data_IF_948348061819
#
_entry.id   IF_948348061819
#
_cell.length_a   1.000
_cell.length_b   1.000
_cell.length_c   1.000
_cell.angle_alpha   90.00
_cell.angle_beta   90.00
_cell.angle_gamma   90.00
#
_symmetry.space_group_name_H-M   'P 1'
#
loop_
_entity.id
_entity.type
_entity.pdbx_description
1 polymer ?
#
# COMPACT_ATOMS: atom_id res chain seq x y z
N UNK A 1 -23.94 12.87 27.17
CA UNK A 1 -23.38 11.96 25.98
C UNK A 1 -22.91 12.41 24.80
N UNK A 2 -21.80 12.48 24.57
CA UNK A 2 -21.62 12.95 22.77
C UNK A 2 -22.04 12.08 21.85
N UNK A 3 -22.61 12.39 20.56
CA UNK A 3 -22.88 11.44 19.44
C UNK A 3 -21.82 11.55 18.74
N UNK A 4 -22.16 10.49 18.12
CA UNK A 4 -20.66 10.18 16.77
C UNK A 4 -21.71 9.63 15.48
N UNK A 5 -22.15 10.57 14.81
CA UNK A 5 -22.33 9.96 13.48
C UNK A 5 -21.80 9.72 12.15
N UNK A 6 -21.72 8.34 12.02
CA UNK A 6 -20.69 7.44 11.36
C UNK A 6 -21.79 7.39 9.81
N UNK A 7 -21.17 7.37 8.86
CA UNK A 7 -22.08 7.38 7.27
C UNK A 7 -20.59 6.77 6.61
N UNK A 8 -20.76 6.62 5.45
CA UNK A 8 -20.10 6.02 4.15
C UNK A 8 -20.06 7.18 3.45
N UNK A 9 -19.17 7.28 2.92
CA UNK A 9 -18.90 8.26 1.48
C UNK A 9 -18.05 8.04 0.67
N UNK A 10 -18.40 8.52 -0.68
CA UNK A 10 -17.17 8.17 -1.82
C UNK A 10 -16.31 9.03 -2.27
N UNK A 11 -15.01 8.84 -1.46
CA UNK A 11 -13.90 9.99 -1.61
C UNK A 11 -12.53 9.36 -2.08
N UNK A 12 -12.16 9.93 -3.09
CA UNK A 12 -11.43 9.17 -4.27
C UNK A 12 -11.67 8.24 -4.91
N UNK A 13 -12.65 8.06 -5.31
CA UNK A 13 -13.30 6.69 -5.92
C UNK A 13 -12.62 5.44 -5.45
N UNK A 14 -13.14 5.52 -3.71
CA UNK A 14 -12.93 4.26 -2.93
C UNK A 14 -14.43 4.56 -1.72
N UNK A 15 -14.87 3.75 -0.85
CA UNK A 15 -15.82 3.80 -0.12
C UNK A 15 -15.31 4.12 1.42
N UNK A 16 -15.61 5.07 2.34
CA UNK A 16 -14.73 5.29 3.37
C UNK A 16 -15.90 5.42 4.11
N UNK A 17 -15.57 5.26 5.61
CA UNK A 17 -16.41 5.67 6.94
C UNK A 17 -15.93 7.31 6.99
N UNK A 18 -17.02 8.17 7.31
CA UNK A 18 -17.07 8.99 7.83
C UNK A 18 -17.22 8.90 9.36
N UNK A 19 -17.37 9.95 10.44
CA UNK A 19 -17.15 9.84 12.11
C UNK A 19 -16.79 11.35 11.91
N UNK A 20 -17.99 12.12 12.30
CA UNK A 20 -18.42 13.46 12.46
C UNK A 20 -18.49 13.28 13.90
N UNK A 21 -18.17 14.22 15.22
CA UNK A 21 -18.67 14.34 16.57
C UNK A 21 -17.88 15.88 17.25
N UNK A 22 -18.42 16.10 17.74
CA UNK A 22 -17.87 17.28 18.84
C UNK A 22 -16.56 17.40 19.20
N UNK A 23 -15.55 18.10 19.40
CA UNK A 23 -14.14 18.06 19.45
C UNK A 23 -14.18 17.22 21.18
N UNK A 24 -13.49 15.68 21.43
CA UNK A 24 -13.41 15.20 22.18
C UNK A 24 -12.30 14.36 22.26
N UNK A 25 -11.29 14.40 23.33
CA UNK A 25 -9.80 13.95 23.24
C UNK A 25 -10.14 12.53 23.25
N UNK A 26 -10.75 11.70 24.23
CA UNK A 26 -10.62 10.74 24.36
C UNK A 26 -11.49 9.33 22.86
N UNK A 27 -12.95 10.16 22.77
CA UNK A 27 -13.46 9.61 20.92
C UNK A 27 -11.53 9.81 20.23
N UNK A 28 -11.19 11.01 20.08
CA UNK A 28 -10.25 11.52 19.35
C UNK A 28 -9.06 10.17 19.60
N UNK A 29 -8.49 9.95 20.57
CA UNK A 29 -7.64 8.74 20.78
C UNK A 29 -8.08 7.53 20.59
N UNK A 30 -9.34 7.13 20.73
CA UNK A 30 -10.21 5.65 20.10
C UNK A 30 -9.81 6.05 18.37
N UNK A 31 -10.36 6.79 17.66
CA UNK A 31 -9.80 6.91 16.33
C UNK A 31 -9.22 6.81 15.25
N UNK A 32 -7.76 7.36 16.39
CA UNK A 32 -7.03 6.84 16.13
C UNK A 32 -6.15 5.67 16.26
N UNK A 33 -6.90 4.58 16.43
CA UNK A 33 -6.45 2.96 16.03
C UNK A 33 -7.47 2.63 14.75
N UNK A 34 -8.20 3.35 14.23
CA UNK A 34 -9.24 2.95 12.86
C UNK A 34 -7.84 2.96 12.05
N UNK A 35 -8.42 1.56 10.86
CA UNK A 35 -7.30 1.90 10.05
C UNK A 35 -7.63 2.56 9.05
N UNK A 36 -6.86 3.47 8.32
CA UNK A 36 -6.58 4.53 7.40
C UNK A 36 -7.83 5.08 7.55
N UNK A 37 -7.07 5.68 9.06
CA UNK A 37 -8.34 7.03 10.09
C UNK A 37 -7.27 8.33 8.94
N UNK A 38 -7.95 9.24 8.76
CA UNK A 38 -7.35 10.47 8.49
C UNK A 38 -8.41 12.01 8.90
N UNK A 39 -7.95 12.71 9.19
CA UNK A 39 -8.87 13.86 9.47
C UNK A 39 -8.96 14.64 7.99
N UNK A 40 -10.38 15.19 8.08
CA UNK A 40 -10.09 15.83 6.52
C UNK A 40 -11.30 16.95 6.92
N UNK A 41 -10.49 18.22 7.31
CA UNK A 41 -10.58 19.62 7.46
C UNK A 41 -12.11 20.39 6.55
N UNK A 42 -12.36 20.10 5.46
CA UNK A 42 -12.88 20.72 4.44
C UNK A 42 -14.28 20.09 5.24
N UNK A 43 -14.77 18.80 5.75
CA UNK A 43 -15.98 18.45 6.19
C UNK A 43 -15.97 18.20 7.87
N UNK A 44 -15.03 18.51 8.37
CA UNK A 44 -15.25 18.23 9.62
C UNK A 44 -15.09 16.97 10.52
N UNK A 45 -14.63 16.14 9.57
CA UNK A 45 -14.48 14.64 9.96
C UNK A 45 -13.30 14.12 9.97
N UNK A 46 -13.72 12.50 10.77
CA UNK A 46 -12.49 11.68 10.57
C UNK A 46 -12.93 10.86 9.65
N UNK A 47 -11.80 10.45 8.36
CA UNK A 47 -12.51 9.31 7.45
C UNK A 47 -11.52 8.05 8.10
N UNK A 48 -12.31 6.90 7.80
CA UNK A 48 -11.62 5.71 8.07
C UNK A 48 -11.70 4.64 7.47
N UNK A 49 -11.14 3.64 6.67
CA UNK A 49 -11.37 2.49 5.67
C UNK A 49 -12.79 1.83 6.08
N UNK A 50 -13.68 1.70 5.24
CA UNK A 50 -14.50 1.18 5.11
C UNK A 50 -14.29 -0.37 5.09
N UNK A 51 -14.49 -1.09 6.43
CA UNK A 51 -14.43 -2.09 6.54
C UNK A 51 -15.29 -2.71 7.78
N UNK A 52 -15.25 -4.18 7.63
CA UNK A 52 -16.28 -5.08 8.94
C UNK A 52 -15.42 -4.61 10.05
N UNK A 53 -14.06 -4.68 9.96
CA UNK A 53 -12.93 -4.62 11.27
C UNK A 53 -13.29 -3.32 11.75
N UNK A 54 -13.11 -2.45 11.42
CA UNK A 54 -13.38 -0.94 11.60
C UNK A 54 -15.02 -0.69 12.03
N UNK A 55 -15.67 -1.10 11.43
CA UNK A 55 -17.16 -1.02 12.53
C UNK A 55 -17.21 -1.51 13.54
N UNK A 56 -16.51 -2.99 13.79
CA UNK A 56 -16.81 -3.75 15.02
C UNK A 56 -15.60 -3.21 15.89
N UNK A 57 -14.78 -2.38 15.38
CA UNK A 57 -14.15 -1.55 16.58
C UNK A 57 -14.74 -0.18 16.95
N UNK A 58 -15.37 0.38 16.10
CA UNK A 58 -16.16 0.92 16.65
C UNK A 58 -16.93 1.23 17.82
N UNK A 59 -17.93 -0.39 17.15
CA UNK A 59 -18.82 -1.10 18.33
C UNK A 59 -18.35 -1.18 19.36
N UNK A 60 -17.49 -1.85 19.68
CA UNK A 60 -16.74 -2.01 20.85
C UNK A 60 -16.51 -1.07 21.42
N UNK A 61 -15.50 -0.17 20.98
CA UNK A 61 -14.89 1.03 21.72
C UNK A 61 -15.48 2.19 21.68
N UNK A 62 -15.76 2.61 20.88
CA UNK A 62 -16.36 3.85 20.63
C UNK A 62 -18.07 4.05 21.19
N UNK A 63 -18.81 2.85 21.46
CA UNK A 63 -20.29 2.89 21.89
C UNK A 63 -20.51 2.40 23.14
N UNK A 64 -19.52 2.51 23.62
CA UNK A 64 -18.69 2.58 25.02
C UNK A 64 -18.92 4.64 25.48
N UNK A 65 -18.39 5.01 25.26
CA UNK A 65 -18.27 6.41 25.03
C UNK A 65 -19.31 7.29 25.07
N UNK A 66 -19.73 7.21 23.71
CA UNK A 66 -20.58 7.58 22.77
C UNK A 66 -21.57 7.02 22.40
N UNK A 67 -22.48 8.21 22.37
CA UNK A 67 -24.11 7.31 21.52
C UNK A 67 -23.50 7.30 19.80
N UNK A 68 -23.97 6.43 18.95
CA UNK A 68 -23.42 6.05 17.76
C UNK A 68 -24.88 6.05 17.12
N UNK A 69 -24.87 7.44 16.12
CA UNK A 69 -25.41 7.43 15.09
C UNK A 69 -25.20 7.00 13.91
N UNK A 70 -25.67 5.85 13.28
CA UNK A 70 -25.66 5.02 12.06
C UNK A 70 -26.37 5.15 10.81
N UNK A 71 -27.47 5.80 11.23
CA UNK A 71 -28.90 6.05 10.36
C UNK A 71 -28.24 6.19 8.94
N UNK A 72 -27.13 6.92 8.74
CA UNK A 72 -26.50 7.23 7.16
C UNK A 72 -25.65 6.49 6.79
N UNK A 73 -25.57 5.20 7.54
CA UNK A 73 -24.33 4.18 7.21
C UNK A 73 -25.39 3.15 6.44
N UNK A 74 -24.52 3.01 4.90
CA UNK A 74 -25.00 1.89 3.95
C UNK A 74 -23.60 0.25 3.92
N UNK A 75 -24.50 -0.68 4.86
CA UNK A 75 -23.86 -1.65 4.85
C UNK A 75 -23.65 -2.37 3.33
N UNK A 76 -24.72 -2.48 2.65
CA UNK A 76 -23.74 -2.98 1.24
C UNK A 76 -22.72 -2.58 0.78
N UNK A 77 -22.50 -1.29 0.60
CA UNK A 77 -21.30 -0.56 0.18
C UNK A 77 -20.01 -0.26 0.53
N UNK A 78 -20.61 -1.12 2.00
CA UNK A 78 -19.36 -1.44 2.50
C UNK A 78 -19.03 -2.54 2.50
N UNK A 79 -19.48 -3.79 1.95
CA UNK A 79 -19.12 -5.17 1.72
C UNK A 79 -18.98 -5.07 0.48
N UNK A 80 -19.50 -4.46 -0.25
CA UNK A 80 -18.97 -4.14 -1.58
C UNK A 80 -17.19 -3.57 -1.89
N UNK A 81 -17.22 -2.69 -0.99
CA UNK A 81 -15.89 -1.89 -0.93
C UNK A 81 -14.71 -2.82 -0.20
N UNK A 82 -15.21 -4.22 0.95
CA UNK A 82 -14.42 -4.88 1.68
C UNK A 82 -14.27 -5.73 0.27
N UNK A 83 -14.52 -6.45 -0.52
CA UNK A 83 -14.72 -7.31 -1.63
C UNK A 83 -14.10 -6.62 -2.18
N UNK A 84 -14.23 -5.65 -2.58
CA UNK A 84 -12.96 -5.19 -3.73
C UNK A 84 -11.90 -4.89 -3.34
N UNK A 85 -11.46 -4.40 -1.71
CA UNK A 85 -10.23 -4.72 -0.99
C UNK A 85 -9.69 -5.87 -1.51
N UNK A 86 -10.77 -7.33 -0.53
CA UNK A 86 -10.22 -8.59 -0.63
C UNK A 86 -9.77 -8.88 -1.97
N UNK A 87 -10.57 -8.84 -3.39
CA UNK A 87 -10.26 -8.79 -4.65
C UNK A 87 -8.77 -7.95 -5.39
N UNK A 88 -8.58 -6.85 -4.55
CA UNK A 88 -7.11 -5.76 -4.63
C UNK A 88 -6.11 -7.04 -3.87
N UNK A 89 -6.45 -7.18 -2.06
CA UNK A 89 -5.65 -8.25 -1.54
C UNK A 89 -5.33 -9.27 -2.05
N UNK A 90 -6.44 -10.13 -2.79
CA UNK A 90 -6.16 -11.37 -3.58
C UNK A 90 -5.12 -10.92 -4.62
N UNK A 91 -4.85 -10.24 -5.16
CA UNK A 91 -4.04 -9.78 -5.84
C UNK A 91 -3.05 -9.36 -6.01
N UNK A 92 -2.94 -8.93 -4.31
CA UNK A 92 -1.37 -9.06 -3.51
C UNK A 92 -0.74 -10.69 -2.97
N UNK A 93 -1.51 -11.52 -3.11
CA UNK A 93 -1.46 -12.79 -2.34
C UNK A 93 -0.68 -13.37 -3.75
N UNK A 94 -1.01 -13.00 -5.01
CA UNK A 94 -0.16 -13.71 -6.49
C UNK A 94 1.28 -12.99 -6.42
N UNK A 95 1.79 -12.76 -5.11
CA UNK A 95 3.33 -12.64 -5.07
C UNK A 95 4.37 -14.41 -4.50
N UNK A 96 3.41 -15.21 -4.22
CA UNK A 96 4.00 -16.39 -3.94
C UNK A 96 4.27 -17.21 -5.68
N UNK A 97 3.32 -17.14 -6.08
CA UNK A 97 2.69 -17.47 -7.40
C UNK A 97 3.73 -16.55 -9.26
N UNK A 98 3.80 -15.61 -8.59
CA UNK A 98 4.21 -14.69 -9.71
C UNK A 98 6.30 -14.92 -9.33
N UNK A 99 6.65 -15.14 -8.03
CA UNK A 99 7.85 -15.44 -7.70
C UNK A 99 7.96 -16.82 -7.87
N UNK A 100 7.36 -17.40 -7.81
CA UNK A 100 7.53 -19.06 -8.88
C UNK A 100 7.76 -18.82 -10.00
N UNK A 101 7.20 -17.86 -10.87
CA UNK A 101 7.02 -17.79 -12.35
C UNK A 101 8.67 -17.11 -12.79
N UNK A 102 9.59 -16.73 -11.88
CA UNK A 102 10.90 -16.31 -12.01
C UNK A 102 11.73 -17.24 -12.37
N UNK A 103 13.46 -16.98 -13.22
CA UNK A 103 13.98 -17.54 -13.11
C UNK A 103 14.82 -17.89 -11.56
N UNK A 104 15.64 -19.15 -11.77
CA UNK A 104 16.44 -19.56 -9.94
C UNK A 104 17.45 -18.29 -9.89
N UNK A 105 18.03 -17.84 -11.04
CA UNK A 105 18.76 -16.73 -10.95
C UNK A 105 18.00 -15.34 -10.69
N UNK A 106 16.82 -15.11 -11.06
CA UNK A 106 16.19 -13.69 -10.73
C UNK A 106 16.05 -14.06 -9.00
N UNK A 107 15.17 -15.05 -8.55
CA UNK A 107 15.05 -15.42 -7.20
C UNK A 107 15.91 -15.57 -6.28
N UNK A 108 17.32 -15.77 -6.68
CA UNK A 108 18.59 -15.60 -5.64
C UNK A 108 19.05 -13.99 -6.29
N UNK A 109 18.90 -13.28 -6.88
CA UNK A 109 19.13 -11.89 -6.56
C UNK A 109 18.53 -10.53 -5.77
N UNK A 110 16.68 -11.97 -5.73
CA UNK A 110 16.09 -11.35 -5.00
C UNK A 110 16.72 -11.49 -3.44
N UNK A 111 16.64 -12.92 -3.14
CA UNK A 111 17.01 -13.40 -1.81
C UNK A 111 18.36 -12.45 -1.40
N UNK A 112 19.16 -12.06 -2.35
CA UNK A 112 20.69 -11.49 -1.78
C UNK A 112 20.15 -9.96 -1.29
N UNK A 113 19.55 -9.41 -2.23
CA UNK A 113 18.70 -8.02 -1.69
C UNK A 113 17.97 -8.06 -0.64
N UNK A 114 17.23 -8.56 -0.62
CA UNK A 114 15.95 -9.25 1.28
C UNK A 114 17.26 -9.53 2.19
N UNK A 115 18.16 -10.21 2.29
CA UNK A 115 19.36 -10.24 3.26
C UNK A 115 19.99 -9.30 3.61
N UNK A 116 20.47 -8.23 2.03
CA UNK A 116 20.98 -7.12 2.63
C UNK A 116 19.87 -6.16 3.36
N UNK A 117 18.81 -6.22 3.03
CA UNK A 117 17.86 -5.51 3.71
C UNK A 117 17.62 -5.37 5.26
N UNK A 118 17.39 -7.22 5.64
CA UNK A 118 17.74 -7.20 6.88
C UNK A 118 18.63 -6.85 7.58
N UNK A 119 19.28 -7.41 6.94
CA UNK A 119 20.97 -7.35 7.68
C UNK A 119 21.08 -5.79 7.87
N UNK A 120 20.94 -4.97 7.88
CA UNK A 120 20.56 -3.58 7.28
C UNK A 120 19.57 -3.00 8.32
N UNK A 121 18.07 -4.02 9.18
CA UNK A 121 17.89 -3.94 10.11
C UNK A 121 16.43 -3.00 9.41
N UNK A 122 15.89 -2.90 7.84
CA UNK A 122 15.08 -2.01 7.25
C UNK A 122 13.50 -3.26 7.89
N UNK A 123 12.51 -2.13 7.66
CA UNK A 123 11.19 -2.77 8.07
C UNK A 123 10.61 -3.95 7.15
N UNK A 124 10.29 -5.06 8.13
CA UNK A 124 9.36 -6.19 6.90
C UNK A 124 8.76 -5.68 6.51
N UNK A 125 7.75 -4.70 6.50
CA UNK A 125 6.98 -3.67 5.53
C UNK A 125 8.00 -3.13 4.04
N UNK A 126 8.90 -2.73 4.53
CA UNK A 126 9.55 -1.85 3.12
C UNK A 126 10.56 -3.37 2.74
N UNK A 127 10.87 -4.25 3.44
CA UNK A 127 11.64 -5.28 2.42
C UNK A 127 10.56 -6.44 1.24
N UNK A 128 9.35 -6.23 1.92
CA UNK A 128 7.94 -6.99 0.97
C UNK A 128 7.71 -6.22 0.15
N UNK A 129 7.43 -4.89 0.27
CA UNK A 129 7.18 -3.50 -0.56
C UNK A 129 8.33 -3.85 -1.97
N UNK A 130 9.89 -3.51 -1.44
CA UNK A 130 10.63 -3.69 -2.55
C UNK A 130 10.59 -4.78 -3.17
N UNK A 131 10.42 -5.83 -2.66
CA UNK A 131 10.50 -7.55 -3.45
C UNK A 131 9.47 -7.84 -3.99
N UNK A 132 8.14 -7.06 -3.58
CA UNK A 132 7.72 -7.39 -4.75
C UNK A 132 7.28 -6.52 -5.90
N UNK A 133 7.75 -5.12 -5.65
CA UNK A 133 8.04 -4.51 -7.04
C UNK A 133 9.44 -4.85 -7.62
N UNK A 134 10.21 -5.54 -7.00
CA UNK A 134 11.09 -6.23 -7.98
C UNK A 134 10.73 -7.09 -8.75
N UNK A 135 9.81 -8.27 -8.35
CA UNK A 135 9.46 -9.52 -8.66
C UNK A 135 8.49 -8.78 -10.03
N UNK A 136 8.05 -7.71 -9.95
CA UNK A 136 6.81 -7.31 -11.25
C UNK A 136 8.28 -6.91 -12.20
N UNK A 137 8.89 -6.15 -11.79
CA UNK A 137 10.24 -5.26 -12.63
C UNK A 137 10.97 -6.72 -13.58
N UNK A 138 11.20 -7.64 -12.96
CA UNK A 138 11.73 -8.36 -13.33
C UNK A 138 11.16 -9.53 -14.44
N UNK A 139 10.00 -9.52 -13.77
CA UNK A 139 9.07 -10.54 -14.85
C UNK A 139 8.97 -9.65 -15.89
N UNK A 140 8.58 -8.45 -15.91
CA UNK A 140 8.51 -7.20 -17.08
C UNK A 140 9.87 -8.01 -18.20
N UNK A 141 10.69 -7.34 -17.56
CA UNK A 141 11.78 -7.41 -18.44
C UNK A 141 12.47 -9.09 -19.22
N UNK A 142 11.34 -9.79 -18.84
CA UNK A 142 12.03 -11.39 -19.13
C UNK A 142 13.34 -11.91 -18.33
N UNK A 143 13.53 -11.51 -17.15
CA UNK A 143 14.87 -11.59 -16.01
C UNK A 143 16.02 -11.94 -16.97
N UNK A 144 16.68 -10.50 -17.47
CA UNK A 144 17.75 -10.38 -18.23
C UNK A 144 18.61 -10.32 -17.26
N UNK A 145 20.03 -10.86 -17.65
CA UNK A 145 21.27 -10.99 -16.85
C UNK A 145 21.24 -9.60 -15.79
N UNK A 146 22.06 -9.61 -15.15
CA UNK A 146 22.26 -8.58 -14.31
C UNK A 146 23.18 -7.22 -14.88
N UNK A 147 24.19 -7.99 -16.04
CA UNK A 147 25.18 -6.74 -16.77
C UNK A 147 24.24 -5.78 -17.71
N UNK A 148 23.31 -7.01 -18.35
CA UNK A 148 22.17 -6.44 -19.42
C UNK A 148 21.44 -5.68 -18.97
N UNK A 149 21.00 -5.55 -17.94
CA UNK A 149 20.18 -4.30 -17.44
C UNK A 149 20.62 -2.93 -16.96
N UNK A 150 19.73 -1.89 -17.98
CA UNK A 150 19.98 -0.54 -18.37
C UNK A 150 18.93 0.18 -17.75
N UNK A 151 19.14 1.57 -17.83
CA UNK A 151 18.47 2.63 -17.73
C UNK A 151 17.01 2.72 -18.14
N UNK A 152 17.38 2.55 -19.66
CA UNK A 152 15.69 2.30 -20.54
C UNK A 152 15.08 0.90 -20.12
N UNK A 153 15.76 -0.07 -19.54
CA UNK A 153 14.59 -1.13 -18.94
C UNK A 153 13.76 -0.71 -17.46
N UNK A 154 14.47 0.25 -16.84
CA UNK A 154 13.44 1.22 -16.15
C UNK A 154 12.42 2.09 -16.26
N UNK A 155 12.70 3.15 -16.92
CA UNK A 155 12.42 3.60 -18.44
C UNK A 155 10.91 2.84 -19.00
N UNK A 156 11.61 1.82 -19.34
CA UNK A 156 9.97 0.82 -19.92
C UNK A 156 9.25 0.65 -18.70
N UNK A 157 9.99 0.23 -17.29
CA UNK A 157 8.86 -0.19 -16.73
C UNK A 157 8.10 0.78 -16.01
N UNK A 158 8.69 1.82 -16.16
CA UNK A 158 7.61 2.82 -15.57
C UNK A 158 6.89 3.09 -16.32
N UNK A 159 7.18 3.61 -17.72
CA UNK A 159 5.97 3.81 -18.97
C UNK A 159 4.95 2.51 -18.97
N UNK A 160 5.59 1.48 -19.10
CA UNK A 160 4.06 -0.04 -19.23
C UNK A 160 3.93 -0.32 -18.31
N UNK A 161 4.22 -0.21 -17.08
CA UNK A 161 4.14 -0.60 -15.63
C UNK A 161 3.49 0.41 -15.04
N UNK A 162 3.89 1.28 -14.66
CA UNK A 162 3.59 2.23 -13.26
C UNK A 162 2.54 3.62 -14.23
N UNK A 163 2.83 3.99 -15.40
CA UNK A 163 1.68 4.72 -15.88
C UNK A 163 1.04 4.01 -16.25
N UNK A 164 0.67 3.46 -17.27
CA UNK A 164 -0.40 2.76 -18.01
C UNK A 164 -1.42 2.12 -16.66
N UNK A 165 -1.04 1.74 -15.53
CA UNK A 165 -1.55 1.32 -14.57
C UNK A 165 -2.09 2.44 -13.61
N UNK A 166 -2.27 3.60 -13.73
CA UNK A 166 -2.14 4.37 -12.60
C UNK A 166 -1.55 4.25 -11.28
N UNK A 167 -0.07 4.29 -11.21
CA UNK A 167 -0.04 4.26 -10.02
C UNK A 167 0.67 5.20 -9.47
N UNK A 168 0.52 5.41 -8.15
CA UNK A 168 0.52 6.81 -7.25
C UNK A 168 2.45 6.68 -7.48
N UNK A 169 2.12 8.63 -7.40
CA UNK A 169 3.90 9.04 -7.63
C UNK A 169 4.89 8.67 -5.98
N UNK A 170 3.72 7.74 -5.26
CA UNK A 170 4.63 7.54 -4.12
C UNK A 170 4.94 6.04 -4.42
N UNK A 171 4.64 5.20 -5.36
CA UNK A 171 4.61 3.54 -5.72
C UNK A 171 5.90 3.98 -6.54
N UNK A 172 6.19 4.90 -7.40
CA UNK A 172 6.91 5.10 -8.47
C UNK A 172 8.44 5.63 -7.90
N UNK A 173 8.32 6.35 -6.24
CA UNK A 173 9.48 6.73 -5.58
C UNK A 173 9.92 5.42 -5.00
N UNK A 174 8.76 4.12 -4.76
CA UNK A 174 9.55 2.92 -3.98
C UNK A 174 10.02 2.43 -5.17
N UNK A 175 9.50 2.02 -6.21
CA UNK A 175 10.29 1.63 -7.52
C UNK A 175 11.83 2.16 -7.43
N UNK A 176 11.95 3.21 -7.56
CA UNK A 176 13.27 3.77 -7.81
C UNK A 176 14.27 3.54 -6.87
N UNK A 177 13.38 3.49 -5.12
CA UNK A 177 14.05 3.11 -3.89
C UNK A 177 14.62 1.52 -4.02
N UNK A 178 14.08 0.74 -4.44
CA UNK A 178 13.40 -0.72 -4.66
C UNK A 178 15.03 -0.47 -5.37
N UNK A 179 15.01 -0.41 -6.79
CA UNK A 179 16.03 -0.60 -7.95
C UNK A 179 17.84 -0.27 -7.25
N UNK A 180 17.62 1.05 -6.38
CA UNK A 180 18.90 1.24 -6.10
C UNK A 180 19.21 0.42 -4.94
N UNK A 181 18.38 -0.19 -3.95
CA UNK A 181 18.86 -1.04 -3.05
C UNK A 181 19.10 -2.73 -3.97
N UNK A 182 18.61 -2.91 -4.64
CA UNK A 182 18.87 -3.76 -6.00
C UNK A 182 20.46 -3.95 -6.42
N UNK A 183 20.63 -2.64 -7.00
CA UNK A 183 21.72 -2.27 -7.45
C UNK A 183 23.14 -2.33 -6.08
N UNK A 184 22.77 -1.70 -5.28
CA UNK A 184 23.68 -1.86 -3.91
C UNK A 184 23.95 -3.27 -4.00
N UNK A 185 22.87 -4.24 -3.50
CA UNK A 185 23.37 -5.63 -3.50
C UNK A 185 23.99 -6.09 -4.64
N UNK A 186 24.33 -5.85 -5.64
CA UNK A 186 24.67 -6.16 -6.97
C UNK A 186 25.41 -5.39 -8.04
N UNK A 187 26.44 -5.09 -7.17
CA UNK A 187 27.81 -4.09 -7.87
C UNK A 187 28.21 -4.58 -8.86
N UNK A 188 27.60 -5.57 -9.73
CA UNK A 188 27.57 -5.70 -11.59
C UNK A 188 26.86 -5.50 -11.98
N UNK A 189 25.57 -4.54 -11.69
CA UNK A 189 24.94 -3.77 -12.05
C UNK A 189 24.72 -3.29 -13.05
N UNK A 190 24.16 -3.99 -14.87
CA UNK A 190 24.68 -2.75 -15.31
C UNK A 190 23.58 -1.40 -15.68
N UNK A 191 22.83 -1.17 -14.32
CA UNK A 191 22.26 0.34 -14.35
C UNK A 191 22.47 1.10 -13.71
N UNK A 192 22.91 2.43 -14.76
CA UNK A 192 23.65 3.62 -13.90
C UNK A 192 22.89 4.44 -12.88
N UNK A 193 23.11 4.23 -11.54
CA UNK A 193 22.10 4.77 -10.44
C UNK A 193 22.27 6.51 -10.38
N UNK A 194 23.32 6.68 -10.26
CA UNK A 194 23.54 8.50 -10.23
C UNK A 194 22.30 8.93 -11.10
N UNK A 195 22.31 8.78 -12.45
CA UNK A 195 21.24 9.19 -13.30
C UNK A 195 19.38 8.91 -12.99
N UNK A 196 19.30 7.84 -12.20
CA UNK A 196 17.94 7.46 -11.67
C UNK A 196 17.43 8.97 -10.73
N UNK A 197 16.50 9.69 -11.59
CA UNK A 197 15.79 10.52 -10.46
C UNK A 197 14.95 10.44 -9.63
N UNK A 198 14.48 10.73 -8.71
CA UNK A 198 13.21 10.50 -7.68
C UNK A 198 11.95 11.30 -8.73
N UNK A 199 11.41 10.92 -9.12
CA UNK A 199 10.20 12.36 -9.00
C UNK A 199 9.58 12.80 -8.59
#
# INVERSE_FOLDING_TARGET
>A
MTTIRISNIRAEGRTVLCLSFPRNQEIIELVRELEGRRWVPEHLCWHATASISNLQYIDRYLGKVALLDKSNLDYGAIEEAEASVKAVTKRCSTGTSKFAGLSEDSKQQIRKMVALMRGRRYAESTVRTYGGILIDFLLLINAKPLVALSNDDIERFNQEFILKRNYSISFQRQFIGAIKMFCKAHPNCGIDVPQLVRP
#
